data_IF_935338825870
#
_entry.id   IF_935338825870
#
_cell.length_a   1.000
_cell.length_b   1.000
_cell.length_c   1.000
_cell.angle_alpha   90.00
_cell.angle_beta   90.00
_cell.angle_gamma   90.00
#
_symmetry.space_group_name_H-M   'P 1'
#
loop_
_entity.id
_entity.type
_entity.pdbx_description
1 polymer ?
#
# COMPACT_ATOMS: atom_id res chain seq x y z
N UNK A 1 -9.02 -2.23 19.33
CA UNK A 1 -8.42 -1.39 18.07
C UNK A 1 -9.75 -0.31 17.86
N UNK A 2 -9.49 0.56 17.54
CA UNK A 2 -10.59 1.82 17.64
C UNK A 2 -10.42 2.05 15.46
N UNK A 3 -11.32 1.39 15.37
CA UNK A 3 -11.42 1.52 13.69
C UNK A 3 -11.77 2.56 13.50
N UNK A 4 -10.73 3.36 12.80
CA UNK A 4 -10.60 5.10 12.19
C UNK A 4 -11.13 5.36 11.03
N UNK A 5 -12.36 4.21 10.67
CA UNK A 5 -12.56 4.54 9.22
C UNK A 5 -14.24 4.07 9.31
N UNK A 6 -14.79 3.75 7.73
CA UNK A 6 -15.92 2.90 7.36
C UNK A 6 -15.63 1.23 7.66
N UNK A 7 -16.08 0.63 8.62
CA UNK A 7 -15.70 -1.01 8.16
C UNK A 7 -15.80 -1.28 7.33
N UNK A 8 -14.54 -2.10 6.40
CA UNK A 8 -14.42 -2.50 5.29
C UNK A 8 -13.74 -2.24 3.97
N UNK A 9 -13.34 -0.37 4.52
CA UNK A 9 -13.41 0.69 3.44
C UNK A 9 -11.89 0.12 3.18
N UNK A 10 -10.98 -0.58 4.24
CA UNK A 10 -9.42 -0.70 4.23
C UNK A 10 -9.28 -1.56 3.01
N UNK A 11 -7.84 -1.26 2.00
CA UNK A 11 -7.59 -2.17 0.69
C UNK A 11 -7.86 -4.19 1.40
N UNK A 12 -8.29 -4.20 0.18
CA UNK A 12 -8.23 -6.08 0.15
C UNK A 12 -6.96 -6.23 -0.53
N UNK A 13 -6.49 -8.06 -0.49
CA UNK A 13 -5.51 -8.34 -1.29
C UNK A 13 -4.41 -7.70 -1.87
N UNK A 14 -3.74 -7.47 -0.66
CA UNK A 14 -2.49 -6.45 -0.36
C UNK A 14 -1.58 -7.84 -0.81
N UNK A 15 -0.48 -7.37 -2.30
CA UNK A 15 0.56 -8.27 -2.69
C UNK A 15 1.82 -7.45 -2.83
N UNK A 16 3.08 -7.40 -2.69
CA UNK A 16 4.17 -7.18 -3.30
C UNK A 16 4.98 -8.17 -3.66
N UNK A 17 5.75 -7.54 -4.83
CA UNK A 17 6.37 -8.51 -5.22
C UNK A 17 7.53 -8.12 -5.74
N UNK A 18 9.44 -7.81 -5.72
CA UNK A 18 10.35 -7.96 -6.13
C UNK A 18 11.00 -8.80 -7.61
N UNK A 19 11.34 -7.79 -8.27
CA UNK A 19 11.56 -8.76 -9.72
C UNK A 19 12.50 -7.29 -10.01
N UNK A 20 13.97 -7.53 -11.54
CA UNK A 20 14.75 -7.25 -12.39
C UNK A 20 15.44 -6.74 -10.96
N UNK A 21 16.14 -7.37 -9.62
CA UNK A 21 16.95 -6.94 -8.59
C UNK A 21 16.73 -5.59 -7.71
N UNK A 22 15.91 -4.83 -8.02
CA UNK A 22 15.49 -3.54 -6.77
C UNK A 22 14.00 -2.93 -7.63
N UNK A 23 13.00 -3.30 -8.11
CA UNK A 23 11.72 -3.19 -8.85
C UNK A 23 11.51 -3.66 -7.53
N UNK A 24 9.80 -3.06 -6.86
CA UNK A 24 8.96 -3.20 -6.28
C UNK A 24 7.83 -3.21 -6.80
N UNK A 25 6.89 -4.12 -7.19
CA UNK A 25 5.46 -3.80 -7.20
C UNK A 25 4.39 -4.36 -6.65
N UNK A 26 3.55 -3.43 -5.74
CA UNK A 26 2.60 -3.99 -5.00
C UNK A 26 1.60 -3.16 -5.43
N UNK A 27 0.21 -3.91 -4.87
CA UNK A 27 -1.07 -4.01 -5.53
C UNK A 27 -2.40 -4.72 -4.69
N UNK A 28 -3.25 -3.62 -4.42
CA UNK A 28 -4.65 -4.23 -4.03
C UNK A 28 -5.93 -3.80 -4.65
N UNK A 29 -6.97 -4.02 -4.12
CA UNK A 29 -7.82 -3.76 -4.05
C UNK A 29 -8.83 -3.13 -2.70
N UNK A 30 -9.60 -2.16 -4.19
CA UNK A 30 -10.59 -1.10 -2.68
C UNK A 30 -11.49 -1.88 -2.39
N UNK A 31 -11.34 -1.58 -0.71
CA UNK A 31 -12.64 -2.29 0.58
C UNK A 31 -13.73 -2.57 -0.42
N UNK A 32 -14.45 -3.19 -0.08
CA UNK A 32 -15.65 -3.88 -0.49
C UNK A 32 -16.57 -2.19 0.21
N UNK A 33 -16.89 -1.87 1.20
CA UNK A 33 -17.33 -0.76 1.59
C UNK A 33 -16.93 0.51 1.58
N UNK A 34 -15.95 0.67 0.68
CA UNK A 34 -14.76 2.05 0.67
C UNK A 34 -15.64 2.92 -0.72
N UNK A 35 -16.05 3.89 -0.14
CA UNK A 35 -17.21 4.84 -1.46
C UNK A 35 -16.40 5.29 -2.04
N UNK A 36 -17.23 5.95 -3.52
CA UNK A 36 -16.87 5.76 -4.82
C UNK A 36 -15.60 6.91 -5.03
N UNK A 37 -15.35 7.71 -4.42
CA UNK A 37 -14.18 8.69 -4.39
C UNK A 37 -13.07 8.37 -3.13
N UNK A 38 -13.07 7.17 -2.98
CA UNK A 38 -12.26 6.92 -1.39
C UNK A 38 -10.77 6.88 -2.84
N UNK A 39 -9.70 7.20 -2.07
CA UNK A 39 -7.89 7.25 -2.71
C UNK A 39 -7.13 6.61 -1.62
N UNK A 40 -6.20 5.62 -1.77
CA UNK A 40 -5.25 5.20 -0.99
C UNK A 40 -3.59 6.11 -1.44
N UNK A 41 -3.06 5.69 -0.23
CA UNK A 41 -1.79 6.10 -0.34
C UNK A 41 -1.04 5.14 0.67
N UNK A 42 -0.14 4.49 -0.16
CA UNK A 42 0.93 3.65 0.32
C UNK A 42 2.12 4.57 0.73
N UNK A 43 2.87 3.62 1.95
CA UNK A 43 3.70 4.10 2.56
C UNK A 43 4.80 2.57 3.00
N UNK A 44 5.39 2.28 2.38
CA UNK A 44 6.54 1.58 3.11
C UNK A 44 7.64 1.91 4.22
N UNK A 45 8.06 0.67 4.88
CA UNK A 45 9.24 0.96 5.95
C UNK A 45 10.24 -0.63 5.81
N UNK A 46 11.62 -0.62 4.88
CA UNK A 46 12.27 -1.56 5.78
C UNK A 46 13.30 -1.27 6.89
N UNK A 47 13.90 -2.39 6.60
CA UNK A 47 15.15 -2.60 8.06
C UNK A 47 16.12 -1.15 7.64
N UNK A 48 16.48 -1.09 6.34
CA UNK A 48 17.28 0.09 5.71
C UNK A 48 17.56 1.27 6.07
N UNK A 49 15.78 1.62 6.02
CA UNK A 49 15.69 2.92 5.79
C UNK A 49 15.02 3.50 7.30
N UNK A 50 15.50 4.66 7.67
CA UNK A 50 14.88 5.01 9.22
C UNK A 50 13.81 5.53 9.09
N UNK A 51 13.11 6.13 7.91
CA UNK A 51 11.95 6.87 7.34
C UNK A 51 11.15 6.32 6.50
N UNK A 52 10.01 6.51 6.72
CA UNK A 52 9.05 5.59 5.81
C UNK A 52 8.72 6.31 4.62
N UNK A 53 9.20 5.51 3.27
CA UNK A 53 8.94 6.23 2.00
C UNK A 53 7.32 6.05 1.08
N UNK A 54 7.07 6.92 0.60
CA UNK A 54 5.62 7.04 -0.16
C UNK A 54 6.09 7.00 -1.33
N UNK A 55 4.70 6.09 -1.75
CA UNK A 55 5.21 5.46 -2.93
C UNK A 55 5.13 6.38 -4.59
N UNK A 56 6.37 6.02 -5.33
CA UNK A 56 6.99 6.99 -5.93
C UNK A 56 5.81 7.20 -7.30
N UNK A 57 5.49 5.77 -7.73
CA UNK A 57 4.77 5.64 -9.15
C UNK A 57 3.62 4.92 -8.97
N UNK A 58 2.55 5.07 -8.33
CA UNK A 58 1.11 5.12 -8.49
C UNK A 58 0.75 4.32 -9.41
N UNK A 59 0.06 3.10 -9.58
CA UNK A 59 -1.06 2.22 -10.86
C UNK A 59 -1.94 2.30 -9.85
N UNK A 60 -2.88 3.31 -11.62
CA UNK A 60 -4.46 3.78 -11.31
C UNK A 60 -5.27 2.83 -12.17
N UNK A 61 -6.64 2.46 -11.07
CA UNK A 61 -7.64 2.03 -12.08
C UNK A 61 -8.32 2.89 -12.97
N UNK A 62 -8.97 2.80 -13.84
CA UNK A 62 -9.95 3.57 -14.97
C UNK A 62 -11.02 5.50 -14.01
N UNK A 63 -11.15 5.08 -13.03
CA UNK A 63 -11.35 6.24 -12.22
C UNK A 63 -10.61 6.55 -11.05
N UNK A 64 -9.03 6.91 -11.68
CA UNK A 64 -7.99 7.10 -10.73
C UNK A 64 -7.84 6.88 -9.79
N UNK A 65 -8.27 6.07 -8.90
CA UNK A 65 -8.04 5.12 -7.43
C UNK A 65 -6.87 4.91 -7.82
N UNK A 66 -6.05 4.72 -6.29
CA UNK A 66 -4.70 3.84 -6.37
C UNK A 66 -4.95 2.55 -6.27
N UNK A 67 -4.19 1.88 -6.82
CA UNK A 67 -4.94 0.66 -6.84
C UNK A 67 -3.49 0.03 -6.64
N UNK A 68 -2.41 0.16 -6.93
CA UNK A 68 -0.96 -0.18 -6.76
C UNK A 68 0.13 0.68 -6.89
N UNK A 69 1.23 0.07 -6.51
CA UNK A 69 2.55 0.87 -6.41
C UNK A 69 3.71 0.59 -7.28
N UNK A 70 4.32 0.75 -7.64
CA UNK A 70 5.77 0.99 -8.12
C UNK A 70 6.60 1.52 -7.24
N UNK A 71 8.09 1.09 -6.40
CA UNK A 71 9.23 1.60 -6.50
C UNK A 71 10.16 1.05 -7.10
N UNK A 72 11.58 2.42 -7.00
CA UNK A 72 12.29 1.98 -7.85
C UNK A 72 13.71 1.99 -6.92
N UNK A 73 14.96 0.91 -6.92
CA UNK A 73 15.54 1.10 -6.08
C UNK A 73 16.05 0.27 -4.46
N UNK A 74 14.97 -0.55 -4.83
CA UNK A 74 14.26 -0.97 -3.57
C UNK A 74 15.80 -2.06 -3.02
N UNK A 75 16.14 -2.13 -1.68
CA UNK A 75 17.09 -2.72 -1.12
C UNK A 75 16.64 -3.30 0.03
N UNK A 76 16.36 -4.91 0.10
CA UNK A 76 15.77 -5.20 0.77
C UNK A 76 17.15 -6.05 1.84
N UNK A 77 16.54 -5.71 3.19
CA UNK A 77 18.25 -6.54 3.91
C UNK A 77 17.32 -7.94 4.48
N UNK A 78 16.99 -7.91 5.50
CA UNK A 78 16.60 -9.12 6.23
C UNK A 78 14.96 -9.48 5.39
N UNK A 79 14.63 -9.30 4.56
CA UNK A 79 13.04 -9.90 4.10
C UNK A 79 12.45 -9.55 4.49
N UNK A 80 12.27 -8.72 5.82
CA UNK A 80 10.84 -8.44 6.15
C UNK A 80 10.84 -7.04 5.82
N UNK A 81 9.46 -6.27 5.55
CA UNK A 81 8.97 -5.17 5.44
C UNK A 81 7.49 -4.24 6.07
N UNK A 82 7.40 -3.54 6.81
CA UNK A 82 6.32 -3.11 6.95
C UNK A 82 5.59 -1.93 6.09
N UNK A 83 4.39 -2.66 5.58
CA UNK A 83 3.35 -1.45 4.76
C UNK A 83 2.04 -0.66 5.37
N UNK A 84 2.21 0.43 5.04
CA UNK A 84 0.93 1.10 5.15
C UNK A 84 0.33 1.85 4.13
N UNK A 85 -0.83 1.44 4.49
CA UNK A 85 -1.86 2.09 3.20
C UNK A 85 -3.12 2.74 4.14
N UNK A 86 -2.84 4.28 3.71
CA UNK A 86 -3.43 4.98 4.28
C UNK A 86 -4.84 5.06 3.24
N UNK A 87 -6.03 5.43 3.32
CA UNK A 87 -7.31 6.13 2.60
C UNK A 87 -7.81 7.33 2.90
N UNK A 88 -8.23 8.25 1.97
CA UNK A 88 -9.00 9.68 2.05
C UNK A 88 -10.56 9.28 1.21
N UNK A 89 -11.33 10.14 1.74
CA UNK A 89 -12.89 10.57 1.38
C UNK A 89 -13.08 11.46 1.38
N UNK A 90 -13.98 11.96 0.69
CA UNK A 90 -14.47 13.67 0.73
C UNK A 90 -15.53 13.74 2.18
N UNK A 91 -16.44 12.55 2.75
CA UNK A 91 -17.31 12.49 3.67
C UNK A 91 -17.19 11.60 4.66
N UNK A 92 -15.90 10.40 4.56
CA UNK A 92 -15.82 9.30 5.09
C UNK A 92 -14.47 9.30 5.37
N UNK A 93 -14.21 8.97 7.19
CA UNK A 93 -12.86 8.22 7.20
C UNK A 93 -12.87 6.88 6.34
N UNK A 94 -11.64 6.54 5.79
CA UNK A 94 -11.37 5.48 5.28
C UNK A 94 -9.79 4.90 6.50
N UNK A 95 -10.57 3.18 6.73
CA UNK A 95 -9.41 2.52 7.27
C UNK A 95 -7.95 2.13 6.88
N UNK A 96 -7.39 2.31 8.02
CA UNK A 96 -5.71 2.14 6.87
C UNK A 96 -5.74 0.69 6.98
N UNK A 97 -5.05 0.32 6.46
CA UNK A 97 -4.32 -1.27 6.32
C UNK A 97 -2.41 -1.18 6.66
N UNK A 98 -2.54 -2.20 7.54
CA UNK A 98 -0.89 -2.09 7.94
C UNK A 98 -0.69 -3.80 7.97
N UNK A 99 0.69 -4.05 7.60
CA UNK A 99 1.20 -5.13 7.82
C UNK A 99 2.22 -5.73 7.60
N UNK A 100 3.44 -6.14 8.34
CA UNK A 100 4.56 -6.84 8.05
C UNK A 100 4.86 -7.60 7.17
N UNK A 101 5.64 -7.83 5.86
CA UNK A 101 4.98 -8.66 4.54
C UNK A 101 7.07 -8.85 4.30
N UNK A 102 6.82 -10.27 4.45
CA UNK A 102 8.09 -11.06 3.84
C UNK A 102 8.06 -11.02 2.28
N UNK A 103 9.23 -10.11 1.71
CA UNK A 103 9.66 -9.80 0.26
C UNK A 103 10.26 -11.09 -0.06
N UNK A 104 9.84 -11.29 -1.21
CA UNK A 104 10.40 -12.11 -2.18
C UNK A 104 10.94 -11.49 -3.03
N UNK A 105 12.27 -12.19 -4.12
CA UNK A 105 12.33 -11.96 -5.50
C UNK A 105 11.70 -12.87 -6.15
N UNK A 106 11.08 -12.60 -7.53
CA UNK A 106 10.51 -13.59 -8.77
C UNK A 106 11.59 -13.48 -9.47
#
# INVERSE_FOLDING_TARGET
PVFAGVNGSAIENFSCVIYNISLMNCTWQAGRNAPRDAQYFLYWQNFIYDDALECELYIKDENGRNVGCRFQNVSIGDGEAYFLVNGSSKDSLIQFYDEYVQLYEI
#
